data_IF_463481373894
#
_entry.id   IF_463481373894
#
_cell.length_a   1.000
_cell.length_b   1.000
_cell.length_c   1.000
_cell.angle_alpha   90.00
_cell.angle_beta   90.00
_cell.angle_gamma   90.00
#
_symmetry.space_group_name_H-M   'P 1'
#
loop_
_entity.id
_entity.type
_entity.pdbx_description
1 polymer ?
#
# COMPACT_ATOMS: atom_id res chain seq x y z
N UNK A 1 -23.35 18.05 -1.97
CA UNK A 1 -22.97 16.86 -1.40
C UNK A 1 -23.12 16.80 0.04
N UNK A 2 -23.20 15.68 0.62
CA UNK A 2 -23.64 15.56 1.84
C UNK A 2 -22.12 14.90 2.51
N UNK A 3 -21.42 15.89 3.61
CA UNK A 3 -19.94 15.44 3.59
C UNK A 3 -19.90 13.89 4.47
N UNK A 4 -20.88 13.27 4.44
CA UNK A 4 -20.29 11.92 5.05
C UNK A 4 -20.70 10.87 3.87
N UNK A 5 -21.04 11.66 2.47
CA UNK A 5 -20.63 10.72 1.81
C UNK A 5 -19.05 10.50 0.85
N UNK A 6 -18.30 10.57 1.45
CA UNK A 6 -16.89 11.14 0.69
C UNK A 6 -15.82 10.27 2.51
N UNK A 7 -17.13 9.79 3.32
CA UNK A 7 -16.04 9.18 4.66
C UNK A 7 -15.59 7.39 4.17
N UNK A 8 -14.57 7.16 4.21
CA UNK A 8 -14.24 6.06 3.80
C UNK A 8 -14.01 6.05 2.07
N UNK A 9 -13.75 6.70 1.74
CA UNK A 9 -12.89 6.79 0.42
C UNK A 9 -11.46 7.10 0.85
N UNK A 10 -10.52 6.41 -0.49
CA UNK A 10 -9.55 7.16 -0.68
C UNK A 10 -8.85 8.96 -0.81
N UNK A 11 -8.38 9.34 -0.24
CA UNK A 11 -8.09 10.71 0.05
C UNK A 11 -8.12 11.94 -1.41
N UNK A 12 -7.44 10.89 -2.16
CA UNK A 12 -7.18 11.04 -3.53
C UNK A 12 -8.66 11.04 -4.65
N UNK A 13 -9.13 10.50 -4.14
CA UNK A 13 -10.74 10.33 -4.92
C UNK A 13 -11.71 11.43 -4.02
N UNK A 14 -11.70 11.60 -2.72
CA UNK A 14 -12.50 12.67 -2.21
C UNK A 14 -11.65 14.03 -2.86
N UNK A 15 -10.88 14.26 -3.43
CA UNK A 15 -10.08 15.05 -3.74
C UNK A 15 -10.70 15.51 -5.56
N UNK A 16 -10.87 14.34 -5.88
CA UNK A 16 -11.39 14.66 -6.96
C UNK A 16 -13.18 14.15 -6.88
N UNK A 17 -13.77 14.88 -6.03
CA UNK A 17 -15.06 14.91 -5.85
C UNK A 17 -15.83 13.40 -5.90
N UNK A 18 -15.11 12.82 -6.02
CA UNK A 18 -15.83 11.51 -5.64
C UNK A 18 -16.53 10.73 -4.34
N UNK A 19 -17.69 10.39 -4.70
CA UNK A 19 -18.32 10.11 -3.28
C UNK A 19 -19.14 8.98 -3.17
N UNK A 20 -18.76 8.32 -2.12
CA UNK A 20 -20.28 6.74 -1.99
C UNK A 20 -21.73 7.51 -2.22
N UNK A 21 -21.85 7.35 -3.33
CA UNK A 21 -23.58 7.07 -4.02
C UNK A 21 -24.78 6.69 -3.30
N UNK A 22 -24.18 5.90 -2.36
CA UNK A 22 -24.92 4.72 -1.32
C UNK A 22 -25.15 5.69 -0.23
N UNK A 23 -24.63 6.58 0.14
CA UNK A 23 -24.18 7.49 1.76
C UNK A 23 -24.45 9.20 0.90
N UNK A 24 -24.33 9.47 -0.15
CA UNK A 24 -24.95 10.69 -0.80
C UNK A 24 -26.70 10.86 -0.59
N UNK A 25 -26.94 12.42 0.09
CA UNK A 25 -27.70 13.14 -0.09
C UNK A 25 -27.80 14.11 -0.67
N UNK A 26 -28.14 14.29 -1.71
CA UNK A 26 -28.11 16.02 -2.47
C UNK A 26 -28.78 16.74 -1.56
N UNK A 27 -28.08 18.35 -1.43
CA UNK A 27 -28.55 19.04 -0.85
C UNK A 27 -28.79 20.55 -1.31
N UNK A 28 -28.92 20.39 -2.40
CA UNK A 28 -28.88 21.32 -3.88
C UNK A 28 -29.10 20.46 -5.01
N UNK A 29 -29.55 20.94 -6.14
CA UNK A 29 -29.32 20.40 -7.71
C UNK A 29 -27.78 20.08 -7.64
N UNK A 30 -27.38 18.65 -8.68
CA UNK A 30 -26.13 18.68 -8.70
C UNK A 30 -26.61 17.78 -10.03
N UNK A 31 -25.01 17.84 -10.75
CA UNK A 31 -24.59 16.95 -12.03
C UNK A 31 -23.38 15.94 -11.59
N UNK A 32 -23.94 14.74 -12.11
CA UNK A 32 -23.28 13.46 -11.99
C UNK A 32 -22.47 12.76 -12.91
N UNK A 33 -20.86 12.60 -12.79
CA UNK A 33 -20.52 12.06 -13.49
C UNK A 33 -19.81 10.66 -13.21
N UNK A 34 -19.75 9.18 -13.70
CA UNK A 34 -19.60 8.30 -13.59
C UNK A 34 -17.76 8.37 -13.54
N UNK A 35 -17.47 7.42 -12.40
CA UNK A 35 -16.32 7.10 -12.01
C UNK A 35 -14.85 7.27 -12.94
N UNK A 36 -13.79 7.51 -13.45
CA UNK A 36 -13.05 6.84 -14.15
C UNK A 36 -12.40 5.52 -13.84
N UNK A 37 -12.17 4.46 -14.39
CA UNK A 37 -11.44 3.16 -14.20
C UNK A 37 -10.07 3.42 -13.96
N UNK A 38 -9.53 4.01 -14.78
CA UNK A 38 -8.49 4.36 -14.67
C UNK A 38 -7.09 5.17 -13.21
N UNK A 39 -8.89 5.82 -12.36
CA UNK A 39 -8.47 6.14 -10.62
C UNK A 39 -8.90 5.61 -9.64
N UNK A 40 -9.41 4.00 -9.92
CA UNK A 40 -10.15 2.67 -9.10
C UNK A 40 -9.64 1.72 -9.20
N UNK A 41 -9.21 1.44 -10.71
CA UNK A 41 -8.56 -0.18 -10.75
C UNK A 41 -7.32 -0.03 -11.07
N UNK A 42 -6.49 -1.37 -10.57
CA UNK A 42 -5.18 -1.73 -10.91
C UNK A 42 -4.95 -3.41 -11.56
N UNK A 43 -4.54 -3.11 -12.50
CA UNK A 43 -4.26 -4.17 -13.54
C UNK A 43 -3.12 -5.27 -12.93
N UNK A 44 -3.31 -6.61 -12.99
CA UNK A 44 -2.84 -7.52 -12.43
C UNK A 44 -2.79 -9.07 -13.40
N UNK A 45 -1.71 -9.73 -13.38
CA UNK A 45 -1.59 -10.71 -14.01
C UNK A 45 -1.44 -11.99 -13.40
N UNK A 46 -2.61 -13.03 -13.57
CA UNK A 46 -3.04 -14.34 -12.54
C UNK A 46 -1.54 -14.48 -13.20
N UNK A 47 -0.85 -14.99 -11.85
CA UNK A 47 0.89 -15.60 -11.91
C UNK A 47 -0.14 -17.36 -11.96
N UNK A 48 -0.36 -17.57 -10.90
CA UNK A 48 -0.91 -18.94 -11.06
C UNK A 48 -2.37 -18.94 -10.21
N UNK A 49 -3.51 -20.22 -10.97
CA UNK A 49 -4.25 -20.50 -10.17
C UNK A 49 -3.82 -22.35 -10.13
N UNK A 50 -4.48 -22.76 -8.94
CA UNK A 50 -4.47 -23.80 -8.20
C UNK A 50 -5.44 -24.31 -7.20
N UNK A 51 -6.39 -25.64 -7.53
CA UNK A 51 -7.17 -26.26 -6.78
C UNK A 51 -6.45 -26.48 -5.46
N UNK A 52 -7.23 -25.96 -4.16
CA UNK A 52 -6.52 -25.83 -2.95
C UNK A 52 -8.01 -27.59 -2.99
N UNK A 53 -8.85 -27.66 -3.48
CA UNK A 53 -9.96 -28.81 -3.12
C UNK A 53 -11.26 -28.85 -4.37
N UNK A 54 -11.85 -29.68 -4.37
CA UNK A 54 -12.80 -29.36 -5.51
C UNK A 54 -13.50 -28.32 -6.00
N UNK A 55 -13.86 -27.14 -4.42
CA UNK A 55 -14.82 -26.00 -4.10
C UNK A 55 -14.19 -25.37 -3.96
N UNK A 56 -12.66 -25.17 -3.57
CA UNK A 56 -11.76 -23.62 -3.01
C UNK A 56 -10.43 -23.89 -4.23
N UNK A 57 -9.85 -22.52 -5.05
CA UNK A 57 -9.05 -22.42 -5.80
C UNK A 57 -7.82 -21.11 -4.95
N UNK A 58 -6.85 -21.29 -5.16
CA UNK A 58 -5.89 -20.17 -4.86
C UNK A 58 -5.35 -19.94 -6.43
N UNK A 59 -5.31 -18.43 -6.16
CA UNK A 59 -5.25 -17.67 -6.97
C UNK A 59 -4.02 -16.77 -6.58
N UNK A 60 -2.87 -17.29 -7.02
CA UNK A 60 -1.68 -15.29 -7.09
C UNK A 60 -1.60 -14.84 -8.35
N UNK A 61 -1.85 -13.32 -7.69
CA UNK A 61 -2.09 -11.85 -8.94
C UNK A 61 -0.19 -11.41 -8.76
N UNK A 62 -0.15 -11.13 -9.91
CA UNK A 62 1.22 -10.07 -10.12
C UNK A 62 0.85 -8.94 -10.38
N UNK A 63 0.54 -7.66 -9.23
CA UNK A 63 0.05 -6.57 -9.96
C UNK A 63 1.36 -5.75 -10.68
N UNK A 64 0.44 -5.15 -11.85
CA UNK A 64 1.32 -4.17 -12.21
C UNK A 64 2.26 -2.90 -11.82
N UNK A 65 1.50 -2.98 -10.95
CA UNK A 65 2.05 -1.48 -9.78
C UNK A 65 2.60 -2.20 -8.39
N UNK A 66 3.13 -1.70 -7.39
CA UNK A 66 3.41 -1.99 -6.44
C UNK A 66 2.00 -1.92 -5.23
N UNK A 67 1.69 -2.42 -4.89
CA UNK A 67 0.24 -2.88 -4.01
C UNK A 67 0.75 -2.58 -2.27
N UNK A 68 -0.02 -1.32 -1.85
CA UNK A 68 1.18 -1.15 -0.06
C UNK A 68 -0.60 -2.21 0.46
N UNK A 69 -0.44 -3.21 1.34
CA UNK A 69 -1.62 -3.96 1.96
C UNK A 69 -1.05 -4.09 3.19
N UNK A 70 -2.11 -4.82 4.26
CA UNK A 70 -1.94 -5.54 4.95
C UNK A 70 -2.50 -6.88 5.15
N UNK A 71 -1.73 -7.83 5.57
CA UNK A 71 -2.60 -9.06 5.92
C UNK A 71 -3.69 -9.11 6.38
N UNK A 72 -4.76 -9.89 6.04
CA UNK A 72 -6.26 -9.82 6.15
C UNK A 72 -6.71 -8.71 5.58
N UNK A 73 -6.63 -7.76 5.07
CA UNK A 73 -7.60 -6.83 4.31
C UNK A 73 -7.53 -7.89 2.94
N UNK A 74 -8.45 -7.25 1.92
CA UNK A 74 -9.09 -7.59 0.63
C UNK A 74 -9.03 -6.18 -0.38
N UNK A 75 -9.13 -6.75 -1.70
CA UNK A 75 -9.03 -6.51 -2.87
C UNK A 75 -10.70 -6.83 -3.55
N UNK A 76 -11.20 -6.10 -4.77
CA UNK A 76 -12.20 -6.28 -5.14
C UNK A 76 -11.92 -6.93 -6.76
N UNK A 77 -12.35 -7.92 -7.41
CA UNK A 77 -11.99 -8.00 -8.48
C UNK A 77 -13.26 -8.05 -9.16
N UNK A 78 -12.93 -7.92 -11.00
CA UNK A 78 -13.90 -7.52 -11.60
C UNK A 78 -13.32 -8.40 -12.86
N UNK A 79 -14.48 -8.90 -12.71
CA UNK A 79 -14.57 -10.32 -14.43
C UNK A 79 -15.13 -9.36 -15.38
N UNK A 80 -14.67 -9.87 -16.89
CA UNK A 80 -14.98 -9.10 -17.86
C UNK A 80 -16.24 -8.77 -18.19
N UNK A 81 -17.61 -9.48 -17.95
CA UNK A 81 -18.73 -9.31 -17.68
C UNK A 81 -19.42 -7.86 -16.77
N UNK A 82 -18.60 -7.50 -15.75
CA UNK A 82 -19.04 -6.32 -15.22
C UNK A 82 -19.20 -6.57 -13.87
N UNK A 83 -19.15 -8.05 -13.04
CA UNK A 83 -19.25 -8.46 -11.93
C UNK A 83 -18.13 -8.12 -10.72
N UNK A 84 -18.33 -7.48 -9.65
CA UNK A 84 -16.95 -7.00 -8.56
C UNK A 84 -17.44 -7.80 -8.05
N UNK A 85 -16.44 -8.80 -7.04
CA UNK A 85 -16.90 -9.02 -5.51
C UNK A 85 -15.39 -9.15 -5.00
N UNK A 86 -15.44 -9.16 -3.82
CA UNK A 86 -14.19 -8.79 -2.30
C UNK A 86 -13.88 -9.95 -2.49
N UNK A 87 -12.08 -10.63 -2.24
CA UNK A 87 -11.67 -11.36 -1.61
C UNK A 87 -10.85 -10.84 -0.78
N UNK A 88 -10.60 -11.28 0.25
CA UNK A 88 -9.57 -11.61 1.53
C UNK A 88 -8.57 -11.85 0.88
N UNK A 89 -7.45 -10.97 1.40
CA UNK A 89 -5.40 -11.46 0.97
C UNK A 89 -5.17 -12.46 2.20
N UNK A 90 -4.24 -13.46 1.76
CA UNK A 90 -3.65 -14.45 2.55
C UNK A 90 -2.30 -14.28 2.58
N UNK A 91 -2.05 -13.40 1.16
CA UNK A 91 -0.43 -13.02 1.66
C UNK A 91 -0.15 -12.08 2.07
N UNK A 92 1.38 -12.17 2.61
CA UNK A 92 2.04 -11.26 3.52
C UNK A 92 2.96 -10.37 2.91
N UNK A 93 3.08 -8.74 2.80
CA UNK A 93 2.91 -7.82 1.61
C UNK A 93 4.82 -7.79 2.07
N UNK A 94 5.42 -8.38 2.61
CA UNK A 94 6.94 -8.43 2.86
C UNK A 94 7.54 -9.89 2.80
N UNK A 95 7.12 -10.77 2.76
CA UNK A 95 7.50 -12.20 2.56
C UNK A 95 6.95 -12.63 1.21
N UNK A 96 5.84 -12.41 1.21
CA UNK A 96 5.03 -13.19 -0.08
C UNK A 96 5.26 -12.05 -1.51
N UNK A 97 5.60 -12.39 -2.44
CA UNK A 97 5.87 -11.90 -3.62
C UNK A 97 5.00 -11.57 -4.77
N UNK A 98 3.51 -11.97 -4.31
CA UNK A 98 2.15 -12.67 -5.33
C UNK A 98 1.18 -11.80 -4.14
N UNK A 99 0.11 -11.59 -4.47
CA UNK A 99 -1.39 -11.11 -3.70
C UNK A 99 -2.41 -12.90 -3.65
N UNK A 100 -1.78 -12.98 -2.73
CA UNK A 100 -2.76 -14.61 -2.39
C UNK A 100 -3.95 -14.15 -2.30
N UNK A 101 -5.06 -15.14 -2.92
CA UNK A 101 -6.12 -15.23 -2.38
C UNK A 101 -6.86 -16.97 -2.26
N UNK A 102 -7.99 -16.93 -1.46
CA UNK A 102 -8.72 -18.38 -1.59
C UNK A 102 -10.44 -18.24 -1.81
N UNK A 103 -10.37 -18.90 -3.15
CA UNK A 103 -12.23 -18.06 -3.86
C UNK A 103 -12.58 -19.80 -3.67
N UNK A 104 -13.93 -19.62 -2.84
CA UNK A 104 -14.68 -21.08 -2.89
C UNK A 104 -15.75 -21.08 -4.22
N UNK A 105 -15.83 -21.51 -4.92
CA UNK A 105 -17.01 -21.82 -6.00
C UNK A 105 -18.74 -21.77 -5.49
N UNK A 106 -19.34 -20.95 -5.41
CA UNK A 106 -20.49 -20.88 -5.35
C UNK A 106 -21.41 -21.28 -6.16
N UNK A 107 -22.13 -22.16 -5.95
CA UNK A 107 -23.29 -22.47 -6.72
C UNK A 107 -24.09 -21.52 -7.44
N UNK A 108 -24.59 -21.04 -8.77
CA UNK A 108 -24.82 -20.18 -9.54
C UNK A 108 -24.60 -18.52 -9.67
N UNK A 109 -22.47 -19.01 -8.91
CA UNK A 109 -22.39 -17.51 -8.29
C UNK A 109 -21.44 -16.50 -9.99
N UNK A 110 -21.77 -15.95 -9.94
CA UNK A 110 -21.60 -15.31 -11.77
C UNK A 110 -19.96 -15.17 -11.45
N UNK A 111 -19.33 -14.69 -10.86
CA UNK A 111 -17.44 -14.45 -10.54
C UNK A 111 -16.95 -15.69 -10.11
N UNK A 112 -17.78 -16.68 -9.40
CA UNK A 112 -16.71 -17.96 -9.14
C UNK A 112 -16.96 -18.89 -10.40
N UNK A 113 -17.80 -18.79 -11.02
CA UNK A 113 -17.83 -18.96 -12.32
C UNK A 113 -17.18 -19.21 -13.36
N UNK A 114 -16.96 -17.88 -13.33
CA UNK A 114 -15.65 -17.01 -14.51
C UNK A 114 -14.62 -17.95 -14.40
N UNK A 115 -14.24 -17.73 -12.47
CA UNK A 115 -12.73 -17.69 -12.03
C UNK A 115 -12.13 -19.21 -12.19
N UNK A 116 -13.46 -19.96 -11.73
CA UNK A 116 -13.18 -21.73 -12.07
C UNK A 116 -13.36 -22.40 -13.55
N UNK A 117 -14.09 -21.79 -14.28
CA UNK A 117 -14.00 -22.36 -15.44
C UNK A 117 -13.66 -21.55 -16.63
N UNK A 118 -12.84 -20.01 -17.16
CA UNK A 118 -12.92 -19.60 -18.19
C UNK A 118 -11.13 -18.57 -17.45
N UNK A 119 -10.74 -18.26 -16.04
CA UNK A 119 -9.82 -18.27 -15.98
C UNK A 119 -8.53 -18.30 -15.57
N UNK A 120 -7.65 -18.15 -16.56
CA UNK A 120 -6.21 -19.00 -16.83
C UNK A 120 -5.07 -18.22 -16.31
N UNK A 121 -3.84 -19.19 -15.82
CA UNK A 121 -2.29 -18.63 -16.03
C UNK A 121 -2.28 -17.54 -17.32
N UNK A 122 -1.86 -16.53 -16.93
CA UNK A 122 -1.01 -15.53 -17.76
C UNK A 122 -2.15 -14.67 -18.01
N UNK A 123 -3.57 -14.71 -17.70
CA UNK A 123 -4.76 -13.75 -17.97
C UNK A 123 -4.56 -12.24 -16.85
N UNK A 124 -4.91 -11.24 -17.83
CA UNK A 124 -4.88 -9.98 -17.07
C UNK A 124 -5.92 -10.07 -16.05
N UNK A 125 -6.36 -9.29 -14.98
CA UNK A 125 -7.34 -9.04 -14.17
C UNK A 125 -7.58 -7.72 -13.41
N UNK A 126 -8.36 -6.78 -13.69
CA UNK A 126 -8.55 -5.95 -13.12
C UNK A 126 -9.03 -5.97 -11.34
N UNK A 127 -8.58 -5.25 -10.26
CA UNK A 127 -8.93 -4.85 -9.26
C UNK A 127 -8.90 -3.52 -8.49
N UNK A 128 -9.76 -3.62 -7.52
CA UNK A 128 -9.74 -2.51 -6.61
C UNK A 128 -8.93 -2.45 -5.50
N UNK A 129 -8.70 -1.57 -4.54
CA UNK A 129 -8.15 -1.57 -3.21
C UNK A 129 -6.92 -1.77 -2.86
N UNK A 130 -5.90 -2.20 -1.38
CA UNK A 130 -7.13 -2.82 -0.62
C UNK A 130 -7.77 -1.98 0.19
N UNK A 131 -8.62 -2.85 0.73
CA UNK A 131 -9.65 -2.40 2.06
C UNK A 131 -9.90 -3.28 3.06
N UNK A 132 -10.24 -2.49 3.88
CA UNK A 132 -10.53 -3.31 4.94
C UNK A 132 -9.42 -3.01 6.09
N UNK A 133 -10.20 -3.16 7.80
CA UNK A 133 -9.35 -3.08 8.75
C UNK A 133 -9.35 -3.88 9.96
N UNK A 134 -9.54 -5.20 8.99
CA UNK A 134 -8.91 -6.45 10.02
C UNK A 134 -7.91 -7.15 9.60
N UNK A 135 -6.46 -6.81 10.30
CA UNK A 135 -4.89 -6.75 10.08
C UNK A 135 -4.45 -6.33 11.63
N UNK A 136 -3.01 -7.52 11.39
CA UNK A 136 -2.75 -7.40 12.58
C UNK A 136 -1.64 -6.02 12.74
N UNK A 137 -1.86 -5.59 14.31
CA UNK A 137 -0.80 -4.36 14.62
C UNK A 137 -0.13 -4.69 15.64
N UNK A 138 1.46 -4.40 15.33
CA UNK A 138 2.45 -4.36 15.81
C UNK A 138 2.06 -3.45 16.79
N UNK A 139 2.66 -4.14 18.05
CA UNK A 139 3.05 -3.04 19.63
C UNK A 139 2.72 -3.56 20.69
N UNK A 140 2.22 -4.86 20.64
CA UNK A 140 1.45 -5.46 21.47
C UNK A 140 1.70 -6.77 21.46
N UNK A 141 3.45 -7.45 21.46
CA UNK A 141 3.51 -8.76 20.99
C UNK A 141 3.05 -9.97 22.38
N UNK A 142 2.99 -10.10 22.89
CA UNK A 142 2.25 -10.84 24.06
C UNK A 142 0.89 -10.94 25.03
N UNK A 143 0.20 -10.40 23.75
CA UNK A 143 -1.22 -10.17 23.58
C UNK A 143 -1.66 -11.43 23.09
N UNK A 144 -2.22 -12.26 23.25
CA UNK A 144 -2.50 -13.73 22.97
C UNK A 144 -3.67 -13.22 21.87
N UNK A 145 -3.54 -14.11 20.88
CA UNK A 145 -4.40 -13.77 20.04
C UNK A 145 -5.77 -15.00 19.37
N UNK A 146 -6.75 -14.56 19.31
CA UNK A 146 -7.88 -15.32 18.65
C UNK A 146 -8.74 -15.19 17.58
N UNK A 147 -8.07 -15.93 16.50
CA UNK A 147 -8.59 -16.22 15.26
C UNK A 147 -9.68 -17.30 15.24
N UNK A 148 -10.68 -17.46 14.36
CA UNK A 148 -11.86 -18.05 13.86
C UNK A 148 -12.15 -17.71 12.85
N UNK A 149 -12.20 -18.34 11.92
CA UNK A 149 -12.68 -18.93 10.87
C UNK A 149 -13.53 -19.74 10.28
N UNK A 150 -14.64 -19.93 9.17
CA UNK A 150 -15.21 -20.50 8.37
C UNK A 150 -14.98 -20.44 7.14
N UNK A 151 -15.04 -21.92 6.76
CA UNK A 151 -14.44 -21.78 5.00
C UNK A 151 -12.83 -21.15 4.47
N UNK A 152 -13.54 -20.62 3.16
CA UNK A 152 -12.51 -19.45 2.46
C UNK A 152 -12.18 -18.18 3.85
N UNK A 153 -13.15 -18.43 4.76
CA UNK A 153 -12.57 -17.53 5.82
C UNK A 153 -11.37 -17.56 6.46
N UNK A 154 -10.80 -18.79 5.81
CA UNK A 154 -9.37 -18.88 6.86
C UNK A 154 -8.72 -18.12 5.64
N UNK A 155 -8.37 -18.02 4.68
CA UNK A 155 -7.49 -16.70 4.06
C UNK A 155 -7.20 -15.85 4.48
N UNK A 156 -7.93 -14.39 5.18
CA UNK A 156 -7.66 -13.56 6.11
C UNK A 156 -6.36 -13.87 7.08
N UNK A 157 -7.35 -14.71 7.98
CA UNK A 157 -6.90 -15.30 9.01
C UNK A 157 -5.26 -15.34 9.24
N UNK A 158 -5.04 -16.64 8.64
CA UNK A 158 -4.01 -17.29 8.26
C UNK A 158 -2.59 -16.14 7.74
N UNK A 159 -3.07 -15.50 6.59
CA UNK A 159 -2.20 -14.67 6.79
C UNK A 159 -2.19 -13.74 7.90
N UNK A 160 -3.01 -13.06 9.01
CA UNK A 160 -2.84 -12.74 10.19
C UNK A 160 -1.78 -13.15 10.68
N UNK A 161 -1.99 -14.49 10.96
CA UNK A 161 -1.56 -15.00 12.20
C UNK A 161 0.09 -15.80 11.30
N UNK A 162 0.23 -15.54 10.19
CA UNK A 162 1.69 -15.36 9.99
C UNK A 162 2.65 -14.06 10.05
N UNK A 163 1.82 -12.85 9.31
CA UNK A 163 2.21 -11.29 9.56
C UNK A 163 2.35 -11.41 10.98
N UNK A 164 1.97 -11.26 12.25
CA UNK A 164 1.76 -11.86 13.18
C UNK A 164 3.24 -12.47 13.83
N UNK A 165 3.05 -13.98 13.43
CA UNK A 165 4.29 -14.69 14.59
C UNK A 165 5.41 -13.94 13.09
N UNK A 166 5.63 -13.42 12.22
CA UNK A 166 6.93 -12.98 11.44
C UNK A 166 7.02 -11.77 11.92
N UNK A 167 6.44 -11.02 12.50
CA UNK A 167 6.56 -10.05 13.31
C UNK A 167 7.33 -9.80 15.13
N UNK A 168 7.63 -11.49 15.10
CA UNK A 168 7.78 -11.69 16.80
C UNK A 168 6.83 -12.07 17.24
N UNK A 169 5.65 -11.62 17.13
CA UNK A 169 4.79 -12.06 18.44
C UNK A 169 4.85 -13.15 19.32
N UNK A 170 5.15 -13.15 20.48
CA UNK A 170 5.02 -13.72 21.56
C UNK A 170 4.23 -14.90 22.19
N UNK A 171 2.89 -13.48 21.98
CA UNK A 171 1.67 -14.34 22.62
C UNK A 171 1.03 -15.34 21.91
N UNK A 172 0.27 -16.76 22.81
CA UNK A 172 -0.23 -17.44 22.02
C UNK A 172 -1.42 -16.95 21.10
N UNK A 173 -0.97 -17.81 19.72
CA UNK A 173 -1.88 -17.61 18.88
C UNK A 173 -2.88 -18.59 18.06
N UNK A 174 -3.58 -18.62 18.59
CA UNK A 174 -4.99 -20.23 18.75
C UNK A 174 -5.71 -19.23 17.01
N UNK A 175 -5.74 -20.35 16.63
CA UNK A 175 -6.82 -20.54 15.02
C UNK A 175 -7.46 -21.18 15.29
N UNK A 176 -8.66 -21.00 15.16
CA UNK A 176 -9.91 -22.43 15.29
C UNK A 176 -10.52 -22.39 13.68
N UNK A 177 -10.52 -23.40 12.75
CA UNK A 177 -11.06 -23.66 11.74
C UNK A 177 -12.34 -24.06 11.24
N UNK A 178 -13.30 -23.59 11.17
CA UNK A 178 -14.57 -24.23 10.98
C UNK A 178 -14.86 -24.72 9.55
N UNK A 179 -15.07 -26.22 9.46
CA UNK A 179 -16.06 -26.37 8.17
C UNK A 179 -17.24 -27.56 8.83
N UNK A 180 -18.33 -27.37 7.44
CA UNK A 180 -19.26 -28.15 7.74
C UNK A 180 -18.82 -29.84 8.08
N UNK A 181 -17.95 -30.17 6.56
CA UNK A 181 -17.42 -30.81 6.65
C UNK A 181 -15.86 -31.18 5.89
N UNK A 182 -15.00 -32.61 6.48
CA UNK A 182 -13.76 -32.43 6.37
C UNK A 182 -13.36 -32.33 4.90
N UNK A 183 -13.99 -32.33 3.62
CA UNK A 183 -14.01 -31.85 2.36
C UNK A 183 -13.45 -30.00 2.20
N UNK A 184 -13.95 -29.42 3.50
CA UNK A 184 -13.77 -27.95 3.03
C UNK A 184 -11.95 -27.66 3.59
N UNK A 185 -11.26 -28.65 4.37
CA UNK A 185 -10.09 -28.65 5.12
C UNK A 185 -9.37 -28.20 3.83
N UNK A 186 -7.97 -27.40 4.17
CA UNK A 186 -6.93 -26.79 3.18
C UNK A 186 -6.42 -26.25 3.78
N UNK A 187 -5.03 -26.49 3.06
CA UNK A 187 -3.70 -25.91 3.73
C UNK A 187 -2.74 -26.81 4.83
N UNK A 188 -3.30 -28.10 5.32
CA UNK A 188 -3.10 -28.44 6.58
C UNK A 188 -1.19 -28.95 6.20
N UNK A 189 -0.46 -29.01 5.06
CA UNK A 189 0.81 -28.87 4.81
C UNK A 189 1.59 -27.54 5.68
N UNK A 190 0.77 -26.05 5.28
CA UNK A 190 1.11 -25.43 5.43
C UNK A 190 0.88 -24.87 7.48
N UNK A 191 0.02 -24.59 8.02
CA UNK A 191 -0.19 -24.97 8.93
C UNK A 191 0.15 -26.01 9.75
N UNK A 192 1.00 -27.23 9.83
CA UNK A 192 1.24 -28.51 10.38
C UNK A 192 3.12 -27.92 10.15
N UNK A 193 3.56 -27.04 8.96
CA UNK A 193 4.75 -26.69 9.17
C UNK A 193 4.66 -24.99 9.95
N UNK A 194 3.71 -24.37 10.26
CA UNK A 194 3.84 -23.37 11.03
C UNK A 194 3.58 -24.02 12.95
N UNK A 195 3.06 -25.01 13.14
CA UNK A 195 3.03 -25.33 14.27
C UNK A 195 4.38 -25.99 14.49
N UNK A 196 5.30 -26.59 13.57
CA UNK A 196 6.38 -26.67 14.04
C UNK A 196 7.53 -26.09 14.08
N UNK A 197 7.47 -25.04 13.25
CA UNK A 197 8.35 -24.07 13.86
C UNK A 197 7.99 -22.60 14.86
N UNK A 198 6.35 -22.37 14.72
CA UNK A 198 6.32 -21.65 16.18
C UNK A 198 5.43 -22.53 17.07
N UNK A 199 6.41 -22.73 18.67
CA UNK A 199 5.71 -23.04 19.69
C UNK A 199 4.59 -22.51 19.88
N UNK A 200 4.17 -21.33 20.12
CA UNK A 200 3.23 -20.79 20.37
C UNK A 200 2.27 -20.30 19.35
N UNK A 201 1.41 -20.97 18.14
CA UNK A 201 0.88 -21.13 17.08
C UNK A 201 0.05 -22.68 17.22
N UNK A 202 -0.95 -22.35 17.47
CA UNK A 202 -1.72 -23.15 18.16
C UNK A 202 -3.32 -23.23 16.62
N UNK A 203 -3.25 -24.61 16.01
CA UNK A 203 -4.36 -24.47 15.14
C UNK A 203 -5.14 -26.09 15.70
N UNK A 204 -7.01 -25.62 15.26
CA UNK A 204 -7.55 -26.53 15.68
C UNK A 204 -8.59 -26.23 14.53
N UNK A 205 -9.04 -27.32 13.67
CA UNK A 205 -9.62 -27.79 12.82
C UNK A 205 -11.47 -28.27 13.42
N UNK A 206 -11.91 -27.67 13.15
CA UNK A 206 -13.64 -27.57 13.73
C UNK A 206 -14.55 -28.19 12.78
N UNK A 207 -15.47 -29.58 12.76
CA UNK A 207 -15.93 -29.89 11.47
C UNK A 207 -17.52 -29.97 12.13
N UNK A 208 -19.14 -29.60 11.90
CA UNK A 208 -19.52 -29.17 12.45
C UNK A 208 -20.61 -30.49 12.09
N UNK A 209 -20.45 -31.12 10.64
CA UNK A 209 -21.14 -32.46 10.30
C UNK A 209 -20.32 -33.46 9.53
N UNK A 210 -21.11 -34.87 9.50
CA UNK A 210 -20.22 -35.99 8.73
C UNK A 210 -19.08 -36.53 9.45
N UNK A 211 -17.89 -36.95 9.05
CA UNK A 211 -16.90 -37.73 9.54
C UNK A 211 -15.72 -36.75 10.23
N UNK A 212 -15.35 -37.14 11.30
CA UNK A 212 -14.76 -35.75 12.23
C UNK A 212 -13.25 -36.95 11.74
N UNK A 213 -12.20 -36.14 11.16
CA UNK A 213 -11.07 -36.51 10.84
C UNK A 213 -10.08 -36.69 12.45
N UNK A 214 -9.00 -37.51 12.19
CA UNK A 214 -8.39 -37.46 13.13
C UNK A 214 -7.53 -36.18 13.33
N UNK A 215 -7.70 -35.85 14.72
CA UNK A 215 -6.80 -34.15 15.10
C UNK A 215 -8.08 -33.31 14.83
N UNK A 216 -8.96 -33.60 14.43
CA UNK A 216 -10.60 -32.63 14.26
C UNK A 216 -11.00 -32.61 15.01
N UNK A 217 -12.18 -31.21 15.79
CA UNK A 217 -13.21 -31.63 16.88
C UNK A 217 -14.53 -31.57 16.69
N UNK A 218 -14.94 -31.65 16.81
CA UNK A 218 -16.83 -32.48 16.03
C UNK A 218 -17.66 -31.13 16.51
N UNK A 219 -18.50 -29.80 15.94
CA UNK A 219 -18.96 -28.86 16.61
C UNK A 219 -18.42 -27.86 15.83
N UNK A 220 -19.58 -26.65 16.55
CA UNK A 220 -19.35 -25.41 16.08
C UNK A 220 -17.76 -24.63 16.14
N UNK A 221 -17.15 -24.08 15.58
CA UNK A 221 -15.95 -23.37 16.17
C UNK A 221 -16.29 -22.48 16.75
N UNK A 222 -16.80 -21.43 16.96
CA UNK A 222 -17.57 -20.52 18.00
C UNK A 222 -17.83 -21.02 19.43
N UNK A 223 -18.01 -22.70 19.74
CA UNK A 223 -18.56 -22.59 20.81
C UNK A 223 -17.25 -23.53 21.31
N UNK A 224 -16.97 -24.24 20.47
CA UNK A 224 -15.26 -24.87 20.63
C UNK A 224 -14.28 -23.90 21.33
N UNK A 225 -13.50 -23.11 20.10
CA UNK A 225 -13.74 -21.77 20.67
C UNK A 225 -13.65 -21.17 22.28
N UNK A 226 -14.83 -20.50 22.30
CA UNK A 226 -14.97 -19.92 23.57
C UNK A 226 -15.27 -20.73 25.37
N UNK A 227 -15.48 -21.95 24.64
CA UNK A 227 -15.31 -23.10 25.72
C UNK A 227 -14.16 -23.11 26.51
N UNK A 228 -12.85 -22.86 25.58
CA UNK A 228 -11.67 -23.58 25.77
C UNK A 228 -10.66 -21.89 26.11
N UNK A 229 -11.54 -20.69 26.20
CA UNK A 229 -11.29 -19.67 26.00
C UNK A 229 -11.89 -18.63 26.96
N UNK A 230 -12.46 -18.82 28.29
CA UNK A 230 -13.69 -18.54 28.80
C UNK A 230 -13.58 -16.73 28.99
N UNK A 231 -12.44 -16.63 29.43
CA UNK A 231 -11.94 -14.83 29.01
C UNK A 231 -10.87 -14.84 28.41
N UNK A 232 -11.29 -13.63 27.93
CA UNK A 232 -10.66 -13.01 26.91
C UNK A 232 -9.92 -11.50 26.87
N UNK A 233 -10.14 -11.14 28.52
CA UNK A 233 -9.71 -9.42 28.84
C UNK A 233 -7.96 -9.69 28.10
N UNK A 234 -7.87 -8.52 27.95
CA UNK A 234 -6.52 -8.54 27.02
C UNK A 234 -5.83 -9.25 26.01
N UNK A 235 -6.46 -10.14 25.11
CA UNK A 235 -6.91 -10.57 24.05
C UNK A 235 -7.25 -9.94 22.48
N UNK A 236 -6.42 -9.95 21.56
CA UNK A 236 -7.29 -9.70 20.19
C UNK A 236 -8.15 -10.90 19.68
N UNK A 237 -9.33 -10.81 19.20
CA UNK A 237 -10.11 -11.46 18.48
C UNK A 237 -10.16 -11.16 16.80
N UNK A 238 -10.24 -12.38 15.93
CA UNK A 238 -10.02 -11.75 14.36
C UNK A 238 -10.97 -12.84 14.27
N UNK A 239 -12.27 -12.29 13.65
CA UNK A 239 -13.23 -13.29 13.10
C UNK A 239 -13.39 -13.58 11.37
N UNK A 240 -13.56 -14.66 10.80
CA UNK A 240 -13.62 -14.20 9.00
C UNK A 240 -14.70 -15.63 8.94
N UNK A 241 -15.35 -15.25 7.68
CA UNK A 241 -15.85 -16.04 7.08
C UNK A 241 -17.62 -16.02 7.12
N UNK A 242 -18.13 -16.77 7.04
CA UNK A 242 -20.10 -16.78 7.13
C UNK A 242 -20.35 -16.01 8.36
N UNK A 243 -21.41 -14.84 8.05
CA UNK A 243 -21.93 -13.65 8.75
C UNK A 243 -22.73 -14.40 10.20
N UNK A 244 -23.06 -15.54 10.07
CA UNK A 244 -23.56 -16.32 11.38
C UNK A 244 -22.42 -16.41 12.52
N UNK A 245 -21.49 -16.92 11.82
CA UNK A 245 -20.17 -16.87 12.65
C UNK A 245 -19.24 -15.79 13.26
N UNK A 246 -19.42 -14.29 11.76
CA UNK A 246 -18.77 -13.63 12.51
C UNK A 246 -19.64 -12.72 14.05
N UNK A 247 -20.83 -12.85 13.29
CA UNK A 247 -22.25 -12.32 14.57
C UNK A 247 -21.88 -12.59 15.81
N UNK A 248 -21.97 -13.88 15.58
CA UNK A 248 -21.93 -14.78 17.06
C UNK A 248 -20.75 -14.60 17.83
N UNK A 249 -19.59 -14.58 17.21
CA UNK A 249 -17.91 -14.13 17.88
C UNK A 249 -18.27 -13.31 18.51
N UNK A 250 -18.30 -11.88 17.75
CA UNK A 250 -18.23 -10.76 18.33
C UNK A 250 -18.99 -10.57 19.82
N UNK A 251 -20.37 -11.23 19.68
CA UNK A 251 -21.15 -11.26 20.93
C UNK A 251 -20.82 -11.81 22.16
N UNK A 252 -19.90 -13.27 21.78
CA UNK A 252 -19.29 -14.19 22.71
C UNK A 252 -18.33 -13.31 23.74
N UNK A 253 -16.81 -12.53 22.39
CA UNK A 253 -16.48 -12.36 22.91
C UNK A 253 -15.73 -10.97 23.51
N UNK A 254 -17.13 -10.22 23.41
CA UNK A 254 -17.67 -9.46 24.09
C UNK A 254 -18.47 -9.39 25.41
N UNK A 255 -19.04 -10.53 25.76
CA UNK A 255 -19.23 -11.02 27.01
C UNK A 255 -17.96 -11.55 27.75
N UNK A 256 -16.96 -12.31 26.68
CA UNK A 256 -16.17 -12.68 27.29
C UNK A 256 -15.37 -11.62 28.24
N UNK A 257 -15.24 -10.61 27.79
CA UNK A 257 -14.21 -9.51 28.13
C UNK A 257 -13.37 -9.14 27.18
N UNK A 258 -13.16 -9.38 25.92
CA UNK A 258 -12.57 -9.16 25.40
C UNK A 258 -12.68 -7.38 25.00
N UNK A 259 -12.09 -6.39 24.57
CA UNK A 259 -12.12 -5.00 24.31
C UNK A 259 -12.86 -4.84 22.99
N UNK A 260 -13.88 -3.87 22.97
CA UNK A 260 -14.35 -3.83 21.75
C UNK A 260 -13.42 -3.55 20.42
N UNK A 261 -12.70 -2.58 20.61
CA UNK A 261 -11.27 -2.09 19.83
C UNK A 261 -10.30 -3.52 19.84
N UNK A 262 -10.12 -4.57 20.11
CA UNK A 262 -9.69 -5.38 19.77
C UNK A 262 -10.36 -6.37 19.11
N UNK A 263 -11.33 -6.65 18.70
CA UNK A 263 -12.40 -7.39 18.08
C UNK A 263 -12.40 -6.85 16.30
N UNK A 264 -12.02 -7.63 15.57
CA UNK A 264 -11.37 -7.56 14.34
C UNK A 264 -12.90 -8.37 13.35
N UNK A 265 -13.50 -8.10 12.56
CA UNK A 265 -14.24 -8.84 11.69
C UNK A 265 -14.45 -8.86 10.25
N UNK A 266 -14.37 -9.72 9.56
CA UNK A 266 -14.61 -9.53 7.98
C UNK A 266 -15.50 -10.71 7.40
N UNK A 267 -16.94 -10.27 7.54
CA UNK A 267 -18.01 -10.97 7.30
C UNK A 267 -18.02 -11.32 5.32
N UNK A 268 -18.43 -12.61 4.99
CA UNK A 268 -18.68 -12.73 3.48
C UNK A 268 -19.99 -12.63 3.55
N UNK A 269 -21.02 -11.67 3.05
CA UNK A 269 -21.93 -11.20 2.78
C UNK A 269 -21.86 -12.10 1.13
N UNK A 270 -23.69 -13.20 0.86
CA UNK A 270 -23.86 -13.44 -0.52
C UNK A 270 -24.69 -12.04 -0.70
N UNK A 271 -24.46 -11.26 -1.94
CA UNK A 271 -25.24 -9.97 -1.89
C UNK A 271 -25.71 -10.33 -3.60
N UNK A 272 -27.12 -10.75 -3.69
CA UNK A 272 -27.53 -10.56 -4.72
C UNK A 272 -28.19 -9.32 -5.45
N UNK A 273 -27.37 -8.35 -5.50
CA UNK A 273 -28.06 -7.03 -6.23
C UNK A 273 -27.01 -6.93 -7.01
N UNK A 274 -27.34 -6.67 -8.08
CA UNK A 274 -26.34 -6.06 -9.77
C UNK A 274 -26.37 -4.59 -9.73
N UNK A 275 -25.36 -3.85 -9.43
CA UNK A 275 -25.55 -2.32 -10.44
C UNK A 275 -24.42 -1.96 -11.65
N UNK A 276 -25.01 -1.46 -12.99
CA UNK A 276 -24.07 -1.21 -13.59
C UNK A 276 -23.74 0.13 -13.69
N UNK A 277 -22.86 0.17 -14.95
CA UNK A 277 -22.04 1.62 -14.82
C UNK A 277 -22.63 1.82 -16.57
N UNK A 278 -21.86 3.33 -17.10
CA UNK A 278 -21.86 3.86 -18.22
C UNK A 278 -21.61 5.32 -18.46
N UNK A 279 -20.54 5.91 -19.14
CA UNK A 279 -19.32 6.49 -19.10
C UNK A 279 -19.46 8.14 -19.38
N UNK A 280 -17.82 8.62 -18.75
CA UNK A 280 -17.61 9.68 -19.94
C UNK A 280 -17.03 11.02 -19.02
N UNK A 281 -15.94 11.13 -19.25
CA UNK A 281 -15.01 12.63 -19.50
C UNK A 281 -15.43 14.14 -18.71
N UNK A 282 -14.47 14.54 -18.06
CA UNK A 282 -13.41 15.54 -18.35
C UNK A 282 -12.99 16.84 -17.29
N UNK A 283 -11.76 16.87 -16.90
CA UNK A 283 -11.05 17.76 -16.77
C UNK A 283 -11.10 19.09 -15.96
N UNK A 284 -10.21 19.49 -14.86
CA UNK A 284 -10.04 20.73 -14.77
C UNK A 284 -8.63 21.21 -13.87
N UNK A 285 -8.11 22.60 -13.45
CA UNK A 285 -7.45 23.07 -12.99
C UNK A 285 -6.72 23.41 -11.87
N UNK A 286 -5.04 23.40 -11.46
CA UNK A 286 -4.36 23.81 -9.99
C UNK A 286 -3.57 24.34 -10.66
N UNK A 287 -3.31 25.28 -10.42
CA UNK A 287 -1.61 26.44 -10.55
C UNK A 287 -1.07 26.15 -11.77
N UNK A 288 -1.33 26.69 -13.03
CA UNK A 288 -0.67 25.81 -13.89
C UNK A 288 0.76 25.76 -14.17
N UNK A 289 1.82 25.12 -14.71
CA UNK A 289 3.15 25.06 -14.86
C UNK A 289 2.76 26.77 -15.80
N UNK A 290 4.52 27.13 -15.50
CA UNK A 290 4.43 28.20 -16.86
C UNK A 290 4.05 27.31 -18.17
N UNK A 291 4.08 28.70 -19.01
CA UNK A 291 3.60 28.31 -20.68
C UNK A 291 4.24 27.37 -20.74
N UNK A 292 4.68 26.23 -21.83
CA UNK A 292 5.10 26.02 -22.27
C UNK A 292 6.31 26.77 -23.30
N UNK A 293 7.47 26.33 -23.67
CA UNK A 293 8.28 27.20 -24.18
C UNK A 293 9.57 26.36 -25.17
N UNK A 294 9.01 25.89 -26.65
CA UNK A 294 8.81 25.72 -27.85
C UNK A 294 10.25 26.02 -28.25
N UNK A 295 10.89 27.46 -28.06
CA UNK A 295 11.91 28.11 -28.68
C UNK A 295 13.15 27.64 -27.50
N UNK A 296 12.81 27.60 -26.15
CA UNK A 296 13.95 26.74 -25.16
C UNK A 296 14.05 24.99 -25.27
N UNK A 297 12.79 24.65 -25.95
CA UNK A 297 13.22 23.30 -26.10
C UNK A 297 14.22 23.08 -27.04
N UNK A 298 13.42 23.48 -28.17
CA UNK A 298 14.32 23.40 -29.34
C UNK A 298 15.97 23.82 -29.79
N UNK A 299 16.32 25.00 -28.59
CA UNK A 299 17.74 25.28 -28.35
C UNK A 299 18.38 23.77 -27.22
N UNK A 300 17.23 23.22 -26.95
CA UNK A 300 17.65 22.12 -25.92
C UNK A 300 17.89 21.01 -26.77
N UNK A 301 17.53 21.19 -28.36
CA UNK A 301 18.52 19.78 -29.22
C UNK A 301 16.73 19.08 -29.23
N UNK A 302 15.87 19.06 -28.60
CA UNK A 302 14.55 18.46 -28.51
C UNK A 302 14.38 17.47 -27.17
N UNK A 303 15.79 17.89 -25.97
CA UNK A 303 15.82 17.25 -25.07
C UNK A 303 17.05 16.57 -25.00
N UNK A 304 18.03 15.92 -26.10
CA UNK A 304 19.14 15.42 -26.49
C UNK A 304 20.13 16.50 -25.38
N UNK A 305 20.32 17.80 -26.07
CA UNK A 305 21.32 18.65 -25.11
C UNK A 305 20.77 18.66 -23.84
N UNK A 306 19.81 18.99 -23.48
CA UNK A 306 18.72 18.80 -22.18
C UNK A 306 19.60 17.47 -21.02
N UNK A 307 19.77 16.77 -21.66
CA UNK A 307 20.40 15.17 -20.99
C UNK A 307 21.92 15.42 -20.65
N UNK A 308 22.58 16.33 -21.53
CA UNK A 308 24.14 16.03 -21.95
C UNK A 308 24.34 17.02 -20.46
N UNK A 309 23.61 18.34 -20.86
CA UNK A 309 23.54 19.64 -20.05
C UNK A 309 22.89 18.86 -18.11
N UNK A 310 21.68 18.22 -18.23
CA UNK A 310 21.59 17.92 -16.77
C UNK A 310 22.89 16.52 -16.32
N UNK A 311 23.33 16.10 -17.03
CA UNK A 311 24.67 15.15 -16.77
C UNK A 311 26.14 15.46 -16.44
N UNK A 312 26.03 16.50 -16.97
CA UNK A 312 26.90 17.67 -16.55
C UNK A 312 26.88 18.33 -15.39
N UNK A 313 25.65 19.21 -15.34
CA UNK A 313 25.38 20.01 -14.32
C UNK A 313 25.23 18.59 -12.93
N UNK A 314 24.83 17.89 -13.11
CA UNK A 314 24.34 17.05 -11.83
C UNK A 314 25.93 16.25 -11.74
N UNK A 315 27.11 15.76 -12.46
CA UNK A 315 28.25 15.88 -12.09
C UNK A 315 28.81 17.02 -11.34
N UNK A 316 28.73 18.13 -11.65
CA UNK A 316 29.55 19.44 -11.39
C UNK A 316 28.51 19.21 -9.76
N UNK A 317 27.66 18.96 -9.65
CA UNK A 317 26.99 19.20 -8.39
C UNK A 317 27.04 17.91 -7.27
N UNK A 318 27.67 17.21 -7.74
CA UNK A 318 28.45 16.05 -6.75
C UNK A 318 29.30 16.21 -6.58
N UNK A 319 30.45 16.96 -7.53
CA UNK A 319 31.73 17.29 -6.86
C UNK A 319 32.14 18.56 -6.28
N UNK A 320 30.67 19.35 -6.47
CA UNK A 320 30.36 20.63 -5.33
C UNK A 320 30.43 20.55 -3.70
N UNK A 321 31.14 21.20 -3.00
CA UNK A 321 31.15 20.72 -1.59
C UNK A 321 29.72 21.22 -0.61
N UNK A 322 29.17 22.73 -1.34
CA UNK A 322 28.16 23.14 -1.07
C UNK A 322 26.63 22.17 -1.60
N UNK A 323 26.82 22.33 -2.73
CA UNK A 323 25.57 21.10 -3.22
C UNK A 323 25.43 19.77 -3.27
N UNK A 324 26.40 19.00 -2.90
CA UNK A 324 26.36 17.83 -2.77
C UNK A 324 25.63 17.24 -1.32
N UNK A 325 26.14 17.65 -0.62
CA UNK A 325 25.06 17.31 0.51
C UNK A 325 23.74 16.53 0.29
N UNK A 326 22.99 17.71 -0.39
CA UNK A 326 21.52 17.64 -0.84
C UNK A 326 21.08 16.39 -1.30
N UNK A 327 22.15 16.02 -1.98
CA UNK A 327 22.29 14.36 -2.93
C UNK A 327 22.58 12.97 -2.20
N UNK A 328 22.96 13.64 -0.96
CA UNK A 328 23.18 12.06 -0.26
C UNK A 328 22.36 10.61 -0.13
N UNK A 329 22.60 9.64 -0.64
CA UNK A 329 22.07 8.40 -0.61
C UNK A 329 20.94 8.25 -1.83
N UNK A 330 21.45 9.25 -2.82
CA UNK A 330 20.82 9.55 -4.29
C UNK A 330 21.50 9.33 -5.39
N UNK A 331 21.24 8.56 -6.32
CA UNK A 331 21.75 7.95 -7.53
C UNK A 331 22.19 9.08 -8.48
N UNK A 332 23.28 9.47 -8.88
CA UNK A 332 23.51 10.61 -10.06
C UNK A 332 22.29 10.14 -11.49
N UNK A 333 22.28 9.09 -11.42
CA UNK A 333 21.68 8.70 -12.82
C UNK A 333 19.79 9.00 -12.56
N UNK A 334 19.34 8.55 -11.26
CA UNK A 334 17.98 8.60 -10.99
C UNK A 334 17.86 9.79 -11.13
N UNK A 335 18.52 11.22 -10.16
CA UNK A 335 18.15 12.31 -10.92
C UNK A 335 18.10 13.39 -12.15
N UNK A 336 19.30 12.87 -12.55
CA UNK A 336 19.01 13.46 -13.88
C UNK A 336 18.13 12.90 -14.80
N UNK A 337 17.67 11.18 -14.65
CA UNK A 337 16.32 11.15 -15.20
C UNK A 337 14.77 11.63 -14.75
N UNK A 338 14.99 11.62 -13.56
CA UNK A 338 13.88 12.70 -12.71
C UNK A 338 13.85 14.25 -12.78
N UNK A 339 14.30 14.59 -13.33
CA UNK A 339 14.98 15.84 -13.49
C UNK A 339 14.80 16.68 -15.57
N UNK A 340 15.41 15.22 -16.07
CA UNK A 340 14.93 15.41 -17.40
C UNK A 340 13.09 15.39 -17.66
N UNK A 341 13.15 14.62 -16.70
CA UNK A 341 11.23 14.08 -16.87
C UNK A 341 10.69 15.34 -16.50
N UNK A 342 11.16 15.87 -15.50
CA UNK A 342 10.55 17.42 -15.05
C UNK A 342 10.49 18.43 -16.11
N UNK A 343 11.86 18.48 -15.93
CA UNK A 343 12.05 19.78 -17.01
C UNK A 343 11.43 19.80 -18.43
N UNK A 344 11.26 18.54 -18.73
CA UNK A 344 10.88 18.12 -20.00
C UNK A 344 8.88 18.72 -20.42
N UNK A 345 8.77 17.94 -18.59
CA UNK A 345 7.29 18.25 -18.67
C UNK A 345 6.97 19.98 -18.45
N UNK A 346 7.74 20.48 -18.21
CA UNK A 346 7.78 22.21 -17.57
C UNK A 346 8.05 22.86 -18.79
N UNK A 347 8.81 22.54 -19.72
CA UNK A 347 9.31 23.34 -20.74
C UNK A 347 8.47 23.00 -22.00
N UNK A 348 7.90 21.76 -22.22
CA UNK A 348 7.08 21.25 -23.46
C UNK A 348 5.66 21.13 -23.24
N UNK A 349 5.60 21.20 -21.85
CA UNK A 349 4.25 20.30 -21.24
C UNK A 349 3.40 19.26 -21.52
N UNK A 350 4.22 18.19 -21.98
CA UNK A 350 3.66 17.11 -22.04
C UNK A 350 3.74 16.77 -20.89
N UNK A 351 2.98 15.33 -20.41
CA UNK A 351 2.59 14.62 -19.05
C UNK A 351 3.86 13.12 -18.64
N UNK A 352 5.02 13.92 -18.87
CA UNK A 352 6.22 12.49 -19.27
C UNK A 352 6.45 12.37 -17.62
N UNK A 353 5.95 13.36 -16.36
CA UNK A 353 6.68 13.17 -15.32
C UNK A 353 5.87 12.86 -14.38
N UNK A 354 5.68 11.79 -13.49
CA UNK A 354 5.11 10.94 -12.75
C UNK A 354 5.49 11.55 -11.06
N UNK A 355 6.88 11.97 -10.73
CA UNK A 355 7.06 12.57 -9.06
C UNK A 355 6.45 13.38 -8.77
N UNK A 356 6.90 14.06 -7.30
CA UNK A 356 6.37 14.83 -6.69
C UNK A 356 6.73 16.02 -7.22
N UNK A 357 5.96 17.21 -6.98
CA UNK A 357 5.78 18.90 -7.50
C UNK A 357 6.94 19.44 -6.52
N UNK A 358 7.97 20.35 -7.16
CA UNK A 358 9.29 21.37 -6.54
C UNK A 358 8.94 21.47 -4.92
N UNK A 359 7.94 21.86 -4.15
CA UNK A 359 7.21 21.84 -3.11
C UNK A 359 7.26 20.70 -2.29
N UNK A 360 7.14 19.70 -2.53
CA UNK A 360 6.93 18.57 -1.81
C UNK A 360 8.32 17.48 -2.58
N UNK A 361 8.92 17.78 -3.16
CA UNK A 361 10.02 17.31 -3.51
C UNK A 361 11.18 18.10 -2.78
N UNK A 362 11.22 18.75 -2.29
CA UNK A 362 11.89 20.26 -1.25
C UNK A 362 11.98 19.76 0.08
N UNK A 363 10.17 19.35 0.48
CA UNK A 363 9.74 19.79 1.28
C UNK A 363 10.74 20.05 2.86
N UNK A 364 11.69 19.00 3.28
CA UNK A 364 12.95 19.17 3.67
C UNK A 364 14.20 19.61 3.89
N UNK A 365 14.65 20.08 2.64
CA UNK A 365 15.44 20.56 2.57
C UNK A 365 15.44 22.28 3.24
N UNK A 366 16.15 22.96 3.58
CA UNK A 366 16.13 24.31 4.31
C UNK A 366 17.58 24.51 3.41
N UNK A 367 17.18 25.64 2.12
CA UNK A 367 17.39 26.07 0.66
C UNK A 367 17.20 27.36 1.24
N UNK A 368 18.70 28.18 1.32
CA UNK A 368 18.55 29.68 1.24
C UNK A 368 18.26 30.22 -0.05
N UNK A 369 18.02 31.67 -0.05
CA UNK A 369 18.09 32.36 -1.59
C UNK A 369 19.40 32.23 -2.14
N UNK A 370 20.22 32.58 -1.00
CA UNK A 370 22.05 32.66 -1.50
C UNK A 370 22.39 31.17 -2.29
N UNK A 371 21.40 30.14 -1.25
CA UNK A 371 22.47 28.93 -1.82
C UNK A 371 21.29 28.31 -3.19
N UNK A 372 20.10 28.65 -3.62
CA UNK A 372 19.86 28.55 -4.65
C UNK A 372 19.93 29.29 -5.59
N UNK A 373 20.72 30.49 -5.57
CA UNK A 373 21.25 31.75 -6.43
C UNK A 373 22.45 30.94 -6.50
N UNK A 374 23.14 30.42 -5.63
CA UNK A 374 24.58 29.52 -5.98
C UNK A 374 24.57 28.54 -6.76
N UNK A 375 23.29 27.61 -6.88
CA UNK A 375 23.11 26.23 -7.32
C UNK A 375 22.47 26.53 -9.12
N UNK A 376 22.01 28.08 -9.14
CA UNK A 376 21.41 28.65 -10.47
C UNK A 376 22.23 28.82 -11.29
N UNK A 377 23.18 30.00 -10.32
CA UNK A 377 24.50 30.31 -11.26
C UNK A 377 25.42 29.17 -12.03
N UNK A 378 25.77 27.91 -11.09
CA UNK A 378 26.17 26.99 -11.71
C UNK A 378 25.37 26.14 -13.01
N UNK A 379 24.31 25.82 -12.68
CA UNK A 379 23.71 26.08 -13.65
C UNK A 379 23.52 26.66 -14.83
N UNK A 380 23.70 28.23 -14.48
CA UNK A 380 23.94 28.81 -16.17
C UNK A 380 25.60 28.68 -16.80
N UNK A 381 26.37 28.59 -15.46
CA UNK A 381 27.72 28.47 -15.95
C UNK A 381 27.38 27.34 -17.12
N UNK A 382 27.11 25.88 -16.59
CA UNK A 382 26.84 25.00 -17.50
C UNK A 382 25.83 24.59 -18.81
N UNK A 383 24.62 25.46 -18.77
CA UNK A 383 23.72 25.86 -19.63
C UNK A 383 25.41 26.62 -20.88
N UNK A 384 25.94 27.83 -20.24
CA UNK A 384 26.66 28.69 -21.09
C UNK A 384 27.95 27.99 -21.69
N UNK A 385 28.58 26.88 -21.01
CA UNK A 385 29.33 26.01 -21.48
C UNK A 385 28.90 24.76 -22.55
N UNK A 386 27.80 24.60 -22.13
CA UNK A 386 27.32 23.85 -23.50
C UNK A 386 26.59 24.36 -24.51
N UNK A 387 26.96 26.01 -24.58
CA UNK A 387 26.69 26.77 -26.11
C UNK A 387 25.07 27.16 -25.58
N UNK A 388 24.09 26.99 -24.69
CA UNK A 388 23.12 27.93 -25.11
C UNK A 388 23.46 29.58 -24.65
N UNK A 389 22.31 30.45 -25.72
CA UNK A 389 22.89 31.95 -25.46
C UNK A 389 22.13 32.29 -24.27
N UNK A 390 22.77 33.50 -23.78
CA UNK A 390 22.00 34.26 -22.39
C UNK A 390 20.87 34.47 -22.57
N UNK A 391 20.10 34.55 -23.89
CA UNK A 391 18.72 34.88 -24.18
C UNK A 391 17.99 33.40 -23.19
N UNK A 392 18.37 32.08 -23.72
CA UNK A 392 17.84 31.32 -23.10
C UNK A 392 18.54 30.47 -21.92
N UNK A 393 19.26 30.91 -21.75
CA UNK A 393 19.82 31.25 -19.90
C UNK A 393 18.81 31.91 -18.98
N UNK A 394 18.47 32.86 -19.92
CA UNK A 394 17.32 34.08 -18.76
C UNK A 394 16.26 33.07 -19.60
N UNK A 395 16.23 32.11 -20.00
CA UNK A 395 14.62 31.73 -19.82
C UNK A 395 14.44 30.50 -18.88
N UNK A 396 15.27 29.47 -19.31
CA UNK A 396 15.21 28.20 -17.97
C UNK A 396 15.74 29.32 -16.56
N UNK A 397 16.45 29.87 -16.22
CA UNK A 397 16.36 30.90 -15.31
C UNK A 397 15.02 31.24 -14.70
N UNK A 398 14.23 32.01 -15.24
CA UNK A 398 12.80 32.34 -15.60
C UNK A 398 12.04 31.06 -14.67
N UNK A 399 12.03 30.04 -15.67
CA UNK A 399 11.26 28.49 -15.20
C UNK A 399 11.60 28.63 -13.42
N UNK A 400 13.21 27.94 -13.31
CA UNK A 400 13.93 27.88 -12.35
C UNK A 400 12.74 28.77 -11.22
N UNK A 401 12.93 29.98 -11.17
CA UNK A 401 12.36 31.34 -10.38
C UNK A 401 11.26 31.15 -10.28
N UNK A 402 10.12 30.50 -10.96
CA UNK A 402 8.61 30.26 -10.68
C UNK A 402 8.83 29.43 -9.26
N UNK A 403 9.78 28.57 -9.01
CA UNK A 403 9.47 27.45 -7.91
C UNK A 403 10.04 27.75 -7.25
N UNK A 404 10.76 29.10 -7.30
CA UNK A 404 11.99 29.86 -5.70
C UNK A 404 11.26 29.58 -4.52
N UNK A 405 9.85 30.31 -4.29
CA UNK A 405 8.96 29.59 -3.20
C UNK A 405 8.49 29.02 -3.21
N UNK A 406 8.55 27.51 -3.82
CA UNK A 406 8.31 26.21 -3.42
C UNK A 406 9.52 25.63 -2.56
N UNK A 407 10.90 26.31 -2.78
CA UNK A 407 11.93 25.43 -2.28
C UNK A 407 12.81 26.23 -1.62
N UNK A 408 12.66 27.29 -1.72
CA UNK A 408 13.63 28.33 -0.56
C UNK A 408 12.36 28.43 0.42
N UNK A 409 13.15 28.24 1.96
CA UNK A 409 12.77 28.42 3.23
C UNK A 409 13.61 28.62 4.26
N UNK A 410 13.63 29.23 5.30
CA UNK A 410 14.11 29.10 6.51
C UNK A 410 14.23 28.29 7.61
N UNK A 411 13.02 27.35 7.37
CA UNK A 411 12.79 25.98 7.85
C UNK A 411 12.35 25.15 7.40
N UNK A 412 12.48 23.89 7.24
CA UNK A 412 11.70 22.89 6.78
C UNK A 412 9.73 22.97 6.23
N UNK A 413 9.24 22.42 5.66
CA UNK A 413 7.92 22.20 5.48
C UNK A 413 7.46 20.78 5.54
N UNK A 414 6.13 21.00 6.06
CA UNK A 414 5.56 19.48 5.92
C UNK A 414 5.56 18.97 4.23
N UNK A 415 5.33 18.33 4.12
CA UNK A 415 4.95 17.44 2.56
C UNK A 415 3.68 17.47 2.95
N UNK A 416 3.41 18.13 1.45
CA UNK A 416 1.79 18.46 1.27
C UNK A 416 1.37 17.05 0.35
N UNK A 417 1.41 15.54 0.86
CA UNK A 417 0.76 14.85 -0.10
C UNK A 417 -0.86 15.38 0.09
N UNK A 418 -1.12 15.44 -1.26
CA UNK A 418 -2.51 15.59 -1.19
C UNK A 418 -3.45 16.59 -0.24
N UNK A 419 -2.78 17.91 -0.42
CA UNK A 419 -3.19 18.65 0.99
C UNK A 419 -2.91 18.88 2.13
N UNK A 420 -2.75 17.65 2.40
CA UNK A 420 -2.19 17.00 4.06
C UNK A 420 -0.90 17.19 4.51
N UNK A 421 -0.61 18.43 5.23
CA UNK A 421 0.76 18.13 5.69
C UNK A 421 1.07 16.88 6.75
N UNK A 422 2.16 16.37 5.89
CA UNK A 422 2.97 15.66 6.69
C UNK A 422 4.08 15.91 7.68
N UNK A 423 4.79 15.22 8.73
CA UNK A 423 5.59 15.35 10.06
C UNK A 423 6.72 15.95 9.24
N UNK A 424 7.30 16.83 9.76
CA UNK A 424 8.60 17.82 9.16
C UNK A 424 10.06 17.11 9.24
N UNK A 425 10.26 16.25 10.78
CA UNK A 425 11.12 15.97 11.35
C UNK A 425 10.86 15.03 12.68
N UNK A 426 11.66 14.66 12.80
CA UNK A 426 11.33 12.77 13.77
C UNK A 426 11.89 11.70 13.09
N UNK A 427 11.62 10.87 14.12
CA UNK A 427 11.82 9.61 13.97
C UNK A 427 10.64 8.62 14.11
N UNK A 428 10.24 7.59 12.72
CA UNK A 428 9.27 6.52 13.08
C UNK A 428 10.12 5.56 13.08
N UNK A 429 9.57 4.45 14.26
CA UNK A 429 10.04 3.38 14.17
C UNK A 429 8.87 2.73 12.37
N UNK A 430 10.23 2.50 11.74
CA UNK A 430 9.74 1.89 10.53
C UNK A 430 10.66 0.33 10.54
N UNK A 431 10.07 -0.46 9.82
CA UNK A 431 10.58 -2.42 9.27
C UNK A 431 11.04 -1.95 8.01
N UNK A 432 12.65 -1.84 7.90
CA UNK A 432 12.92 -1.85 6.55
C UNK A 432 12.91 -2.67 5.75
N UNK A 433 11.58 -2.86 4.68
CA UNK A 433 11.16 -3.72 3.83
C UNK A 433 11.90 -4.12 3.08
N UNK A 434 13.38 -3.61 2.65
CA UNK A 434 14.41 -4.14 1.72
C UNK A 434 15.92 -4.39 2.56
N UNK A 435 16.35 -5.31 2.83
CA UNK A 435 17.61 -5.04 3.88
C UNK A 435 18.57 -3.93 3.16
N UNK A 436 18.88 -3.24 4.15
CA UNK A 436 19.78 -1.92 3.53
C UNK A 436 20.95 -1.97 4.64
N UNK A 437 22.05 -1.16 4.70
CA UNK A 437 23.11 -1.02 5.36
C UNK A 437 22.44 -0.02 6.41
N UNK A 438 23.04 -0.03 7.76
CA UNK A 438 23.05 1.15 8.34
C UNK A 438 23.62 2.53 8.23
N UNK A 439 22.67 3.51 8.22
CA UNK A 439 23.62 4.84 7.78
C UNK A 439 24.68 5.00 9.24
N UNK A 440 24.33 4.31 10.81
CA UNK A 440 25.21 4.53 11.43
C UNK A 440 26.76 4.08 11.34
N UNK A 441 26.32 2.51 11.58
CA UNK A 441 27.54 1.67 11.33
C UNK A 441 27.88 1.12 10.42
N UNK A 442 27.31 1.07 9.35
CA UNK A 442 27.27 0.62 8.22
C UNK A 442 27.35 -1.13 8.14
N UNK A 443 26.47 -1.72 9.64
CA UNK A 443 25.88 -3.03 9.48
C UNK A 443 24.88 -3.12 8.38
N UNK A 444 25.11 -4.16 8.32
CA UNK A 444 24.08 -4.66 7.09
C UNK A 444 22.68 -4.71 8.43
N UNK A 445 21.65 -3.79 7.83
CA UNK A 445 20.48 -4.10 8.50
C UNK A 445 19.31 -4.84 7.53
N UNK A 446 19.36 -6.25 7.79
CA UNK A 446 18.43 -7.03 7.59
C UNK A 446 17.11 -6.39 7.43
N UNK A 447 16.43 -6.75 6.05
CA UNK A 447 14.97 -6.68 6.04
C UNK A 447 14.50 -7.24 6.98
N UNK A 448 13.24 -6.47 7.61
CA UNK A 448 12.72 -6.79 8.91
C UNK A 448 13.34 -6.46 10.12
N UNK A 449 14.72 -5.87 10.54
CA UNK A 449 15.04 -4.98 11.06
C UNK A 449 14.27 -4.10 11.43
N UNK A 450 13.10 -3.71 13.23
CA UNK A 450 12.77 -2.62 13.13
C UNK A 450 13.85 -1.59 13.43
N UNK A 451 13.83 -0.24 12.40
CA UNK A 451 14.85 0.63 12.62
C UNK A 451 14.00 1.93 13.12
N UNK A 452 15.03 2.97 13.76
CA UNK A 452 14.79 4.24 13.65
C UNK A 452 14.98 4.88 12.40
N UNK A 453 13.60 5.25 12.08
CA UNK A 453 13.98 5.99 9.98
C UNK A 453 13.88 7.11 10.36
N UNK A 454 14.83 7.98 9.98
CA UNK A 454 14.80 9.77 10.15
C UNK A 454 13.49 9.71 9.34
N UNK A 455 12.23 10.60 9.37
CA UNK A 455 11.42 10.83 8.50
C UNK A 455 11.97 12.11 7.48
N UNK A 456 13.20 12.74 8.06
CA UNK A 456 13.42 13.98 6.91
C UNK A 456 14.22 13.22 6.53
N UNK A 457 15.70 12.52 6.64
CA UNK A 457 16.68 12.48 5.94
C UNK A 457 16.46 11.02 5.17
N UNK A 458 15.76 10.19 5.42
CA UNK A 458 15.52 8.68 4.58
C UNK A 458 16.33 8.03 5.34
N UNK A 459 17.52 8.25 6.31
CA UNK A 459 18.51 7.29 7.13
C UNK A 459 18.08 6.08 7.96
N UNK A 460 18.84 5.59 8.61
CA UNK A 460 18.05 4.17 8.74
C UNK A 460 19.22 3.89 9.95
N UNK A 461 18.72 4.02 11.41
CA UNK A 461 19.96 3.31 11.99
C UNK A 461 19.10 1.68 12.55
N UNK A 462 20.22 1.01 12.99
CA UNK A 462 19.71 -0.21 13.44
C UNK A 462 19.39 -0.74 15.14
N UNK A 463 19.04 -1.34 15.57
CA UNK A 463 18.30 -1.90 16.76
C UNK A 463 20.03 -1.23 17.80
N UNK A 464 21.14 -1.88 17.74
CA UNK A 464 22.32 -1.56 18.23
C UNK A 464 22.79 -0.17 18.03
N UNK A 465 23.02 0.71 17.35
CA UNK A 465 22.64 1.95 17.27
C UNK A 465 21.86 2.53 18.06
N UNK A 466 20.44 2.42 17.97
CA UNK A 466 19.76 2.76 19.41
C UNK A 466 19.61 2.61 20.21
N UNK A 467 20.24 1.42 20.77
CA UNK A 467 20.42 0.92 22.27
C UNK A 467 21.64 1.61 22.78
N UNK A 468 22.64 2.34 21.75
CA UNK A 468 23.89 2.34 22.55
C UNK A 468 23.87 4.46 22.91
N UNK A 469 22.74 4.66 22.69
CA UNK A 469 22.85 6.39 22.41
C UNK A 469 23.83 6.43 21.62
N UNK A 470 24.53 5.97 20.81
CA UNK A 470 25.56 6.90 19.88
C UNK A 470 24.99 7.78 18.83
N UNK A 471 24.99 9.03 19.59
CA UNK A 471 24.96 10.43 18.80
C UNK A 471 26.04 10.09 17.81
N UNK A 472 25.50 10.22 16.60
CA UNK A 472 26.04 11.15 15.45
C UNK A 472 25.43 12.24 14.91
#
# INVERSE_FOLDING_TARGET
MSAVSQIGLKKNLVRKDYFLACKCIPISEMVIEPPRDADLLTRAVVYKKEFLTKDICRILLEPATQVYYHAGQFINLHSPDGVVRSYSLSSVPHEDYFLELHIKCVANGKMTKWIFDELKDNDEIDFHGPSGNSHYVSGRPKQNLLLLSTGTGLSPVIGIARDALLSGHEGDIYLYCGNRNASGIYLEDVIQKTKEQYPNFHCISCISEGIIPIGAVAGYVTDIAFTRHSSLKDWQVYLSGSPNMVDKGEEVALKQGAASCDIHSDSFYSVDKSYSVTDADSISQDTAYPAADPELWAALDNGVLMKAILTDFYTRVYDDSLLSPYFTGVTKNRLIEKAYSFSNRIITGNKVYFGDRPRNAHHWMVISDELFDYREKLMETVLREHGLSEEMIGRWRAIDEVFRGDIVKEQPYPKMLDGIPLPLDGYEKITIDASTLCDGCTGEINRGETVRYHIRLGLTYCSGCIENNITV
#
